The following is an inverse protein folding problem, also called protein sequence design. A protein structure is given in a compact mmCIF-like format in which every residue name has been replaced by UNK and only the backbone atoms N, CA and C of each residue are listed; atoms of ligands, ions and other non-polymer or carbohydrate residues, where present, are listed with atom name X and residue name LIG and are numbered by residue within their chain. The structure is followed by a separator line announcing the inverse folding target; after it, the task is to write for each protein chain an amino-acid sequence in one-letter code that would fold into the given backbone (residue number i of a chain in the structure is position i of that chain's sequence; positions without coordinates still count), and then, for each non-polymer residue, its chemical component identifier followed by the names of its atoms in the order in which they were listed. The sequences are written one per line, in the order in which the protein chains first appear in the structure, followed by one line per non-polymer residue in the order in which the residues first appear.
data_IF_038724290473
#
_entry.id   IF_038724290473
#
_cell.length_a   1.000
_cell.length_b   1.000
_cell.length_c   1.000
_cell.angle_alpha   90.00
_cell.angle_beta   90.00
_cell.angle_gamma   90.00
#
_symmetry.space_group_name_H-M   'P 1'
#
loop_
_entity.id
_entity.type
_entity.pdbx_description
1 polymer ?
#
# COMPACT_ATOMS: atom_id res chain seq x y z
N UNK A 1 24.06 3.24 12.13
CA UNK A 1 22.95 2.54 11.87
C UNK A 1 23.45 1.31 11.39
N UNK A 2 22.65 0.58 11.59
CA UNK A 2 22.54 -1.15 11.26
C UNK A 2 22.75 -0.97 9.67
N UNK A 3 24.10 -1.77 8.99
CA UNK A 3 24.60 -2.19 7.46
C UNK A 3 23.12 -2.56 6.51
N UNK A 4 22.20 -3.22 7.45
CA UNK A 4 21.09 -4.47 6.49
C UNK A 4 19.63 -3.10 6.96
N UNK A 5 19.82 -2.47 7.44
CA UNK A 5 18.55 -1.19 7.67
C UNK A 5 18.01 -0.62 6.17
N UNK A 6 18.78 -0.23 5.53
CA UNK A 6 18.40 0.39 3.57
C UNK A 6 17.88 -1.05 2.94
N UNK A 7 18.63 -2.24 3.18
CA UNK A 7 18.26 -3.44 2.64
C UNK A 7 16.77 -3.69 3.23
N UNK A 8 16.53 -3.99 4.31
CA UNK A 8 15.56 -4.44 4.93
C UNK A 8 14.37 -3.80 4.65
N UNK A 9 14.15 -2.50 4.57
CA UNK A 9 13.23 -1.23 4.10
C UNK A 9 12.58 -1.38 2.67
N UNK A 10 14.00 -1.65 1.94
CA UNK A 10 13.83 -2.01 0.51
C UNK A 10 13.40 -3.02 0.01
N UNK A 11 13.19 -4.09 1.15
CA UNK A 11 12.44 -5.44 0.76
C UNK A 11 10.91 -5.49 1.22
N UNK A 12 10.94 -4.70 2.15
CA UNK A 12 9.40 -4.09 2.81
C UNK A 12 8.94 -3.21 1.76
N UNK A 13 9.43 -2.44 1.16
CA UNK A 13 8.93 -1.57 0.32
C UNK A 13 8.21 -2.53 -1.24
N UNK A 14 9.40 -3.17 -1.57
CA UNK A 14 8.83 -4.20 -2.80
C UNK A 14 7.74 -5.24 -2.37
N UNK A 15 7.73 -5.86 -1.22
CA UNK A 15 6.71 -6.40 -0.49
C UNK A 15 5.50 -5.83 -0.81
N UNK A 16 5.21 -4.41 -0.22
CA UNK A 16 3.97 -3.76 -0.46
C UNK A 16 3.47 -2.83 -1.65
N UNK A 17 4.94 -3.14 -2.33
CA UNK A 17 4.41 -2.78 -3.92
C UNK A 17 3.81 -3.78 -4.62
N UNK A 18 4.09 -5.31 -4.44
CA UNK A 18 3.73 -6.38 -5.24
C UNK A 18 2.47 -6.17 -5.23
N UNK A 19 1.91 -6.31 -3.21
CA UNK A 19 0.43 -6.25 -3.35
C UNK A 19 -0.65 -5.22 -3.87
N UNK A 20 -0.02 -4.15 -3.65
CA UNK A 20 -0.71 -3.06 -4.60
C UNK A 20 -0.77 -2.58 -5.91
N UNK A 21 0.12 -3.44 -6.65
CA UNK A 21 0.56 -3.66 -8.21
C UNK A 21 -1.22 -4.91 -8.28
N UNK A 22 -0.60 -5.64 -7.89
CA UNK A 22 -2.08 -7.08 -7.79
C UNK A 22 -3.46 -5.93 -7.88
N UNK A 23 -3.89 -5.04 -6.92
CA UNK A 23 -5.09 -4.40 -6.60
C UNK A 23 -5.25 -3.55 -7.37
N UNK A 24 -4.04 -2.58 -7.80
CA UNK A 24 -4.09 -1.68 -8.89
C UNK A 24 -4.61 -2.41 -10.30
N UNK A 25 -3.70 -3.51 -10.72
CA UNK A 25 -4.22 -4.46 -12.30
C UNK A 25 -5.71 -4.62 -12.31
N UNK A 26 -6.09 -4.80 -10.68
CA UNK A 26 -7.69 -5.59 -10.58
C UNK A 26 -8.58 -4.76 -10.78
N UNK A 27 -8.06 -3.22 -10.70
CA UNK A 27 -9.29 -1.90 -10.94
C UNK A 27 -8.69 -2.19 -12.75
N UNK A 28 -8.07 -2.20 -13.09
CA UNK A 28 -7.38 -1.98 -14.73
C UNK A 28 -7.66 -2.77 -15.71
N UNK A 29 -7.65 -4.07 -15.22
CA UNK A 29 -7.90 -5.67 -16.00
C UNK A 29 -9.77 -6.23 -15.87
N UNK A 30 -9.86 -5.95 -14.50
CA UNK A 30 -11.32 -6.93 -13.58
C UNK A 30 -11.92 -5.70 -13.47
N UNK A 31 -12.46 -4.24 -13.85
CA UNK A 31 -13.01 -3.57 -13.08
C UNK A 31 -14.48 -3.95 -12.00
N UNK A 32 -15.10 -4.53 -13.24
CA UNK A 32 -16.41 -5.50 -12.24
C UNK A 32 -16.03 -6.60 -11.35
N UNK A 33 -14.76 -7.15 -11.16
CA UNK A 33 -14.52 -7.72 -10.13
C UNK A 33 -14.03 -6.28 -8.56
N UNK A 34 -13.06 -5.66 -8.86
CA UNK A 34 -12.93 -4.47 -7.52
C UNK A 34 -14.54 -3.62 -7.41
N UNK A 35 -15.20 -3.81 -8.39
CA UNK A 35 -16.53 -2.78 -8.11
C UNK A 35 -17.52 -3.74 -6.97
N UNK A 36 -17.25 -5.13 -7.16
CA UNK A 36 -17.93 -6.11 -5.85
C UNK A 36 -17.18 -5.80 -4.69
N UNK A 37 -15.48 -6.00 -5.03
CA UNK A 37 -15.11 -5.62 -3.36
C UNK A 37 -15.19 -4.29 -2.85
N UNK A 38 -15.89 -3.14 -3.68
CA UNK A 38 -15.80 -2.01 -2.98
C UNK A 38 -17.10 -1.74 -2.62
N UNK A 39 -17.83 -2.58 -3.01
CA UNK A 39 -19.46 -2.59 -2.80
C UNK A 39 -19.85 -3.30 -1.20
N UNK A 40 -18.79 -4.87 -0.96
CA UNK A 40 -18.56 -5.47 0.12
C UNK A 40 -17.81 -5.02 0.98
N UNK A 41 -17.03 -4.39 0.83
CA UNK A 41 -15.99 -3.11 2.03
C UNK A 41 -16.18 -2.20 2.25
N UNK A 42 -16.73 -1.33 1.34
CA UNK A 42 -16.65 0.52 1.19
C UNK A 42 -18.14 0.98 1.14
N UNK A 43 -19.38 0.07 0.68
CA UNK A 43 -20.29 0.56 0.31
C UNK A 43 -20.72 1.72 -1.10
N UNK A 44 -19.47 1.44 -2.17
CA UNK A 44 -19.34 2.24 -3.13
C UNK A 44 -19.28 1.32 -4.63
N UNK A 45 -20.68 0.64 -4.39
CA UNK A 45 -20.33 -0.30 -5.84
C UNK A 45 -21.27 0.23 -7.23
N UNK A 46 -21.85 1.64 -6.69
CA UNK A 46 -22.90 2.23 -7.48
C UNK A 46 -22.05 3.33 -8.73
N UNK A 47 -20.68 3.21 -8.36
CA UNK A 47 -19.66 4.05 -9.14
C UNK A 47 -19.43 3.18 -10.18
N UNK A 48 -19.44 3.56 -11.87
CA UNK A 48 -19.45 3.40 -12.89
C UNK A 48 -17.76 2.67 -13.26
N UNK A 49 -17.62 2.06 -14.06
CA UNK A 49 -16.66 1.24 -14.96
C UNK A 49 -15.56 2.50 -15.06
N UNK A 50 -15.77 3.36 -15.37
CA UNK A 50 -14.92 4.68 -15.48
C UNK A 50 -14.07 5.04 -13.98
N UNK A 51 -15.03 5.03 -13.09
CA UNK A 51 -14.39 5.80 -11.69
C UNK A 51 -13.49 4.23 -11.35
N UNK A 52 -13.36 3.10 -11.58
CA UNK A 52 -12.40 2.28 -11.35
C UNK A 52 -11.07 2.33 -12.00
N UNK A 53 -11.26 2.81 -12.98
CA UNK A 53 -9.84 2.92 -14.35
C UNK A 53 -9.22 3.82 -14.09
N UNK A 54 -10.15 5.30 -13.60
CA UNK A 54 -9.51 6.44 -12.88
C UNK A 54 -8.47 6.38 -11.79
N UNK A 55 -9.44 5.12 -11.14
CA UNK A 55 -9.07 4.98 -9.42
C UNK A 55 -7.29 3.97 -9.95
N UNK A 56 -8.00 3.08 -10.74
CA UNK A 56 -6.88 2.51 -11.32
C UNK A 56 -5.43 3.33 -11.91
N UNK A 57 -5.51 3.99 -12.50
CA UNK A 57 -4.55 4.96 -13.29
C UNK A 57 -4.22 5.47 -12.15
N UNK A 58 -4.44 6.34 -11.27
CA UNK A 58 -4.00 7.43 -9.89
C UNK A 58 -3.41 6.13 -9.05
N UNK A 59 -3.94 4.99 -8.76
CA UNK A 59 -3.23 4.26 -7.80
C UNK A 59 -1.94 3.43 -8.53
N UNK A 60 -1.79 3.64 -10.00
CA UNK A 60 -0.74 3.01 -10.65
C UNK A 60 0.45 4.22 -10.53
N UNK A 61 -0.10 5.19 -10.86
CA UNK A 61 1.05 6.48 -10.75
C UNK A 61 1.34 6.47 -8.99
N UNK A 62 0.51 6.42 -8.50
CA UNK A 62 1.09 6.21 -6.76
C UNK A 62 2.01 5.60 -6.23
N UNK A 63 1.28 4.38 -6.60
CA UNK A 63 2.73 3.22 -6.60
C UNK A 63 4.01 3.20 -7.41
N UNK A 64 4.18 3.07 -8.45
CA UNK A 64 5.19 3.58 -9.07
C UNK A 64 6.73 4.89 -8.15
N UNK A 65 5.68 6.11 -7.52
CA UNK A 65 5.94 7.28 -6.96
C UNK A 65 6.76 6.41 -5.90
N UNK A 66 6.04 5.61 -5.30
CA UNK A 66 6.32 4.65 -3.83
C UNK A 66 7.19 4.08 -4.16
N UNK A 67 7.03 2.97 -5.24
CA UNK A 67 8.39 1.71 -5.22
C UNK A 67 9.59 2.17 -5.42
N UNK A 68 9.76 3.31 -6.62
CA UNK A 68 11.18 4.16 -6.74
C UNK A 68 11.51 5.03 -5.63
N UNK A 69 10.67 5.18 -4.22
CA UNK A 69 11.10 5.60 -3.15
C UNK A 69 10.56 7.15 -3.50
N UNK A 70 10.00 8.05 -4.25
CA UNK A 70 9.78 9.19 -4.67
C UNK A 70 8.95 9.96 -3.44
N UNK A 71 9.06 11.42 -3.29
CA UNK A 71 8.13 11.79 -1.89
C UNK A 71 7.53 11.33 -1.40
N UNK A 72 8.63 10.55 -0.43
CA UNK A 72 8.51 9.47 0.75
C UNK A 72 7.46 9.58 2.16
N UNK A 73 7.37 10.81 2.12
CA UNK A 73 5.94 11.54 3.11
C UNK A 73 4.71 10.85 2.62
N UNK A 74 4.47 11.72 1.28
CA UNK A 74 3.39 11.76 1.16
C UNK A 74 3.03 10.26 -0.05
N UNK A 75 4.05 9.57 -0.40
CA UNK A 75 3.94 8.45 -0.67
C UNK A 75 3.80 7.19 0.01
N UNK A 76 4.02 7.43 1.22
CA UNK A 76 4.37 6.05 2.05
C UNK A 76 3.61 6.65 3.00
N UNK A 77 3.02 7.53 3.03
CA UNK A 77 1.96 8.12 4.35
C UNK A 77 0.63 7.83 3.39
N UNK A 78 0.36 7.98 2.21
CA UNK A 78 -0.70 7.50 1.31
C UNK A 78 -1.23 6.01 1.22
N UNK A 79 0.02 5.12 1.06
CA UNK A 79 0.30 3.59 1.17
C UNK A 79 -0.27 2.89 2.46
N UNK A 80 -0.12 3.74 3.67
CA UNK A 80 -0.21 3.33 4.98
C UNK A 80 -1.51 3.28 5.41
N UNK A 81 -2.14 4.51 4.95
CA UNK A 81 -3.74 5.07 4.76
C UNK A 81 -4.73 4.49 4.23
N UNK A 82 -4.18 4.04 2.95
CA UNK A 82 -5.09 3.02 1.99
C UNK A 82 -5.07 1.74 2.66
N UNK A 83 -3.88 1.53 2.92
CA UNK A 83 -3.83 -0.60 3.56
C UNK A 83 -4.22 -0.46 4.65
N UNK A 84 -4.36 0.82 5.58
CA UNK A 84 -4.89 0.71 7.12
C UNK A 84 -6.21 0.76 6.89
N UNK A 85 -7.54 1.36 5.97
CA UNK A 85 -8.60 1.99 5.74
C UNK A 85 -9.29 0.42 5.41
N UNK A 86 -8.42 -0.36 4.47
CA UNK A 86 -8.51 -1.43 3.79
C UNK A 86 -8.74 -2.93 5.09
N UNK A 87 -7.66 -2.59 5.97
CA UNK A 87 -7.42 -3.26 6.70
C UNK A 87 -8.76 -3.20 8.20
N UNK A 88 -8.69 -2.27 8.13
CA UNK A 88 -10.25 -1.78 8.99
C UNK A 88 -11.31 -1.84 8.33
N UNK A 89 -12.14 -1.76 6.78
CA UNK A 89 -13.02 -2.17 6.60
C UNK A 89 -13.65 -3.34 6.64
N UNK A 90 -12.22 -4.79 6.55
CA UNK A 90 -12.68 -5.73 6.60
C UNK A 90 -12.86 -6.17 8.14
N UNK A 91 -13.33 -5.14 8.93
CA UNK A 91 -12.67 -5.66 10.67
C UNK A 91 -13.48 -7.19 10.61
N UNK A 92 -14.84 -7.12 10.27
CA UNK A 92 -15.96 -8.13 10.67
C UNK A 92 -15.17 -10.03 9.88
N UNK A 93 -14.55 -9.96 9.61
CA UNK A 93 -13.82 -10.91 8.75
C UNK A 93 -12.55 -11.16 10.13
N UNK A 94 -12.05 -10.47 10.79
CA UNK A 94 -11.28 -11.18 11.96
C UNK A 94 -12.08 -11.29 12.93
N UNK A 95 -13.40 -11.41 12.95
CA UNK A 95 -14.42 -12.08 14.02
C UNK A 95 -14.70 -13.29 13.78
N UNK A 96 -14.55 -13.86 12.53
CA UNK A 96 -14.47 -15.64 11.92
C UNK A 96 -13.19 -15.77 11.75
N UNK A 97 -12.21 -15.77 12.41
CA UNK A 97 -11.00 -16.60 11.95
C UNK A 97 -10.65 -17.65 11.14
N UNK A 98 -11.12 -18.27 11.31
CA UNK A 98 -10.57 -19.64 10.64
C UNK A 98 -11.80 -20.12 9.36
N UNK A 99 -12.66 -19.40 9.12
CA UNK A 99 -12.99 -18.79 8.02
C UNK A 99 -12.49 -17.99 6.28
N UNK A 100 -11.89 -16.76 7.63
CA UNK A 100 -11.23 -15.76 6.76
C UNK A 100 -9.80 -15.95 6.90
N UNK A 101 -9.21 -16.88 7.30
CA UNK A 101 -7.86 -17.35 7.87
C UNK A 101 -6.61 -16.26 7.05
N UNK A 102 -6.69 -16.05 5.33
CA UNK A 102 -5.94 -15.02 5.38
C UNK A 102 -6.24 -13.97 4.82
N UNK A 103 -6.99 -12.79 5.77
CA UNK A 103 -7.52 -11.67 5.96
C UNK A 103 -6.07 -11.20 7.12
N UNK A 104 -5.85 -12.44 7.68
CA UNK A 104 -4.77 -12.16 9.17
C UNK A 104 -3.53 -11.50 8.37
N UNK A 105 -3.11 -11.94 7.39
CA UNK A 105 -1.98 -11.36 6.06
C UNK A 105 -2.14 -10.08 5.90
N UNK A 106 -3.46 -9.06 6.09
CA UNK A 106 -3.36 -7.85 6.26
C UNK A 106 -2.75 -7.08 7.30
N UNK A 107 -2.53 -7.85 8.48
CA UNK A 107 -1.60 -7.58 9.48
C UNK A 107 -0.19 -6.83 9.73
N UNK A 108 0.59 -7.88 8.82
CA UNK A 108 1.73 -7.88 8.71
C UNK A 108 2.20 -6.55 7.93
N UNK A 109 1.31 -6.87 6.82
CA UNK A 109 1.37 -5.89 5.41
C UNK A 109 1.39 -4.40 6.41
N UNK A 110 0.70 -4.52 6.98
CA UNK A 110 -0.10 -2.52 7.54
C UNK A 110 0.91 -2.46 8.53
N UNK A 111 1.88 -3.13 9.44
CA UNK A 111 2.90 -3.12 10.10
C UNK A 111 4.09 -3.10 9.26
N UNK A 112 4.17 -3.15 8.16
CA UNK A 112 5.16 -3.31 6.81
C UNK A 112 5.48 -1.82 6.58
N UNK A 113 3.59 -1.18 6.32
CA UNK A 113 3.52 -0.09 5.77
C UNK A 113 4.03 1.18 6.75
N UNK A 114 3.58 0.94 8.39
CA UNK A 114 4.16 1.88 9.34
C UNK A 114 5.47 2.06 9.57
N UNK A 115 6.22 0.75 9.57
CA UNK A 115 7.75 0.59 9.26
C UNK A 115 8.09 1.82 8.20
N UNK A 116 7.57 1.26 7.17
CA UNK A 116 8.20 1.98 6.27
C UNK A 116 8.01 3.65 6.40
N UNK A 117 6.49 4.24 6.87
CA UNK A 117 6.01 5.32 6.88
C UNK A 117 7.10 5.56 8.30
N UNK A 118 7.80 5.44 9.40
CA UNK A 118 8.24 5.83 10.67
C UNK A 118 9.63 6.00 10.19
N UNK A 119 10.37 5.21 9.30
CA UNK A 119 11.67 4.77 9.31
C UNK A 119 11.68 5.34 7.51
N UNK A 120 11.44 5.98 7.05
CA UNK A 120 11.05 6.88 5.42
C UNK A 120 12.59 7.99 5.50
N UNK A 121 12.99 8.32 6.59
CA UNK A 121 14.38 8.82 6.37
C UNK A 121 15.54 8.29 6.08
N UNK A 122 15.71 6.70 6.59
CA UNK A 122 16.73 5.90 6.59
C UNK A 122 16.46 4.91 5.24
N UNK A 123 15.21 5.10 4.53
CA UNK A 123 14.90 4.28 3.33
C UNK A 123 15.78 5.08 2.11
N UNK A 124 17.03 4.81 1.63
CA UNK A 124 18.05 5.14 1.10
C UNK A 124 18.10 4.63 0.19
N UNK A 125 18.04 3.51 -0.32
CA UNK A 125 18.16 3.06 -1.72
C UNK A 125 16.84 3.08 -2.42
N UNK A 126 16.91 4.53 -3.14
CA UNK A 126 15.51 4.75 -3.58
C UNK A 126 16.04 5.76 -5.01
N UNK A 127 15.28 6.49 -5.73
CA UNK A 127 15.41 7.50 -6.61
C UNK A 127 15.67 9.13 -6.32
N UNK A 128 14.70 9.18 -4.86
CA UNK A 128 14.56 10.57 -4.43
C UNK A 128 15.77 10.49 -3.79
N UNK A 129 16.41 12.24 -4.12
CA UNK A 129 17.98 12.97 -3.59
C UNK A 129 17.86 12.65 -2.11
N UNK A 130 18.96 12.19 -1.89
CA UNK A 130 18.52 11.98 0.28
C UNK A 130 18.97 13.76 0.67
N UNK A 131 18.02 13.93 2.06
CA UNK A 131 18.75 14.97 2.65
C UNK A 131 20.13 14.98 3.17
N UNK A 132 20.87 15.61 2.46
CA UNK A 132 22.39 15.91 3.37
C UNK A 132 21.81 15.52 4.91
N UNK A 133 22.83 14.35 5.20
CA UNK A 133 23.01 14.32 6.88
C UNK A 133 23.02 15.67 7.43
N UNK A 134 22.13 16.31 8.27
CA UNK A 134 22.71 17.25 9.20
C UNK A 134 23.39 16.93 9.91
N UNK A 135 25.03 17.63 9.91
CA UNK A 135 25.80 17.58 10.76
C UNK A 135 25.68 17.40 12.02
N UNK A 136 25.85 15.80 12.80
CA UNK A 136 25.45 16.20 14.37
C UNK A 136 26.91 16.64 15.35
#
# INVERSE_FOLDING_TARGET
MPKQLPLALLLLRLGVFIVFLFWTLDKLVQPEHAAKVFTAFYGLGSLGESAFYAMGVAQLALILAFVTGLFKTWTYGAILVFHGVSTLAAFSKYLQPFDNLIFFAAWPMLAACAALFLLRDYDTLTLSRQPTPALA
#
